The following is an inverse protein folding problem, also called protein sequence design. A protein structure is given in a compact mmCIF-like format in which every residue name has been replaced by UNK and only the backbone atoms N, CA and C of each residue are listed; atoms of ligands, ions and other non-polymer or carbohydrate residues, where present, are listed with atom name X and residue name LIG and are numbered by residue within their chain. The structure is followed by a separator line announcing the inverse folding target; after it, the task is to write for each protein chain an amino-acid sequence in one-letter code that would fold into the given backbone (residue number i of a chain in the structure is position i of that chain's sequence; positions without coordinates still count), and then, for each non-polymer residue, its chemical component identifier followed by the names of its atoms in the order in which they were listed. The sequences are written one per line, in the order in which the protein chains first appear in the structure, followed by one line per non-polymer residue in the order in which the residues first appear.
data_IF_278015416373
#
_entry.id   IF_278015416373
#
_cell.length_a   1.000
_cell.length_b   1.000
_cell.length_c   1.000
_cell.angle_alpha   90.00
_cell.angle_beta   90.00
_cell.angle_gamma   90.00
#
_symmetry.space_group_name_H-M   'P 1'
#
loop_
_entity.id
_entity.type
_entity.pdbx_description
1 polymer ?
#
# COMPACT_ATOMS: atom_id res chain seq x y z
N UNK A 1 12.21 23.51 17.61
CA UNK A 1 10.76 22.68 17.61
C UNK A 1 10.40 22.54 15.90
N UNK A 2 9.49 21.31 15.62
CA UNK A 2 9.60 20.79 14.22
C UNK A 2 8.14 20.98 14.08
N UNK A 3 7.97 21.80 12.58
CA UNK A 3 6.54 21.49 12.08
C UNK A 3 5.81 20.59 11.47
N UNK A 4 4.92 20.12 12.31
CA UNK A 4 3.98 19.10 11.76
C UNK A 4 2.74 19.45 10.64
N UNK A 5 3.17 18.96 9.19
CA UNK A 5 2.11 18.83 8.85
C UNK A 5 0.93 18.09 8.84
N UNK A 6 -0.82 18.12 9.05
CA UNK A 6 -1.04 17.75 9.61
C UNK A 6 -2.71 17.54 8.24
N UNK A 7 -2.17 18.27 7.46
CA UNK A 7 -2.86 18.44 6.17
C UNK A 7 -2.99 16.47 5.56
N UNK A 8 -4.20 16.39 5.30
CA UNK A 8 -4.82 15.11 4.51
C UNK A 8 -5.36 15.51 3.60
N UNK A 9 -5.45 14.52 2.28
CA UNK A 9 -6.18 14.88 1.26
C UNK A 9 -7.12 13.55 1.06
N UNK A 10 -7.94 14.05 0.33
CA UNK A 10 -9.25 13.19 -0.12
C UNK A 10 -8.93 12.39 -1.21
N UNK A 11 -8.83 11.36 -1.40
CA UNK A 11 -8.69 10.01 -1.72
C UNK A 11 -9.97 9.71 -2.90
N UNK A 12 -9.79 9.69 -4.32
CA UNK A 12 -10.80 9.18 -5.09
C UNK A 12 -9.91 7.92 -5.76
N UNK A 13 -10.51 6.63 -6.29
CA UNK A 13 -10.37 5.78 -7.29
C UNK A 13 -11.16 5.77 -8.60
N UNK A 14 -10.12 5.49 -9.59
CA UNK A 14 -10.84 4.94 -10.38
C UNK A 14 -10.75 3.57 -11.12
N UNK A 15 -12.51 3.12 -10.83
CA UNK A 15 -12.63 1.39 -11.55
C UNK A 15 -13.50 1.65 -12.70
N UNK A 16 -12.45 1.09 -13.48
CA UNK A 16 -13.14 1.06 -14.45
C UNK A 16 -13.88 2.07 -15.81
N UNK A 17 -13.32 3.33 -15.58
CA UNK A 17 -13.41 4.47 -16.44
C UNK A 17 -14.35 5.55 -15.48
N UNK A 18 -14.70 5.07 -13.85
CA UNK A 18 -15.43 5.76 -13.43
C UNK A 18 -14.74 6.17 -11.72
N UNK A 19 -14.89 7.24 -11.24
CA UNK A 19 -14.03 7.37 -9.81
C UNK A 19 -15.10 7.35 -8.69
N UNK A 20 -14.91 6.87 -7.62
CA UNK A 20 -14.99 6.28 -6.06
C UNK A 20 -14.70 7.09 -5.47
N UNK A 21 -15.52 7.91 -4.64
CA UNK A 21 -14.75 8.39 -3.15
C UNK A 21 -14.27 7.17 -2.14
N UNK A 22 -13.49 7.35 -1.47
CA UNK A 22 -12.96 6.23 -0.84
C UNK A 22 -12.95 7.52 1.01
N UNK A 23 -13.44 6.21 1.93
CA UNK A 23 -13.47 7.00 2.94
C UNK A 23 -12.41 7.48 3.69
N UNK A 24 -12.31 8.84 4.42
CA UNK A 24 -11.39 8.88 5.18
C UNK A 24 -11.12 7.93 6.29
N UNK A 25 -9.70 7.94 6.27
CA UNK A 25 -9.13 6.77 7.35
C UNK A 25 -9.19 7.50 8.86
N UNK A 26 -10.46 7.27 9.35
CA UNK A 26 -10.90 7.76 10.71
C UNK A 26 -11.11 7.28 11.62
N UNK A 27 -10.66 6.85 12.78
CA UNK A 27 -11.45 6.18 14.31
C UNK A 27 -12.59 5.16 13.70
N UNK A 28 -13.48 5.60 13.17
CA UNK A 28 -14.62 4.68 13.12
C UNK A 28 -14.41 4.04 12.05
N UNK A 29 -13.77 4.26 10.71
CA UNK A 29 -13.68 3.53 9.90
C UNK A 29 -12.72 2.16 9.89
N UNK A 30 -11.65 2.52 10.53
CA UNK A 30 -10.71 1.83 11.26
C UNK A 30 -11.94 0.42 12.03
N UNK A 31 -12.18 1.01 13.02
CA UNK A 31 -13.06 0.09 14.08
C UNK A 31 -14.35 -0.98 12.85
N UNK A 32 -14.84 0.07 12.20
CA UNK A 32 -15.77 -0.95 11.26
C UNK A 32 -14.75 -1.88 10.11
N UNK A 33 -13.82 -1.76 10.04
CA UNK A 33 -12.65 -2.72 8.78
C UNK A 33 -12.01 -3.75 10.59
N UNK A 34 -12.15 -3.52 11.38
CA UNK A 34 -11.58 -4.36 12.96
C UNK A 34 -13.15 -5.78 12.67
N UNK A 35 -14.04 -5.04 12.72
CA UNK A 35 -15.27 -6.00 13.00
C UNK A 35 -15.67 -6.87 11.84
N UNK A 36 -15.48 -5.92 10.67
CA UNK A 36 -15.60 -6.42 8.98
C UNK A 36 -14.51 -7.77 9.02
N UNK A 37 -13.62 -7.78 9.88
CA UNK A 37 -12.28 -9.07 10.23
C UNK A 37 -12.77 -9.92 11.05
N UNK A 38 -13.49 -9.67 12.38
CA UNK A 38 -13.87 -10.48 13.02
C UNK A 38 -15.11 -11.13 12.54
N UNK A 39 -16.11 -10.59 11.76
CA UNK A 39 -17.31 -11.17 11.40
C UNK A 39 -17.23 -12.03 10.32
N UNK A 40 -16.11 -11.98 9.67
CA UNK A 40 -15.56 -12.30 8.35
C UNK A 40 -14.38 -13.93 8.70
N UNK A 41 -14.12 -13.98 9.83
CA UNK A 41 -13.54 -14.98 10.67
C UNK A 41 -13.49 -16.05 10.10
N UNK A 42 -12.85 -16.69 9.28
CA UNK A 42 -12.99 -18.63 9.07
C UNK A 42 -13.86 -18.51 7.91
N UNK A 43 -14.18 -17.58 6.82
CA UNK A 43 -14.82 -17.27 6.05
C UNK A 43 -14.04 -17.66 4.75
N UNK A 44 -14.07 -17.89 3.65
CA UNK A 44 -13.61 -17.40 2.54
C UNK A 44 -13.11 -15.58 2.08
N UNK A 45 -11.45 -15.40 2.08
CA UNK A 45 -11.21 -14.48 1.70
C UNK A 45 -11.77 -13.15 1.01
N UNK A 46 -12.65 -13.20 0.15
CA UNK A 46 -13.09 -12.45 -1.14
C UNK A 46 -14.75 -12.32 -0.19
N UNK A 47 -14.95 -12.39 0.98
CA UNK A 47 -16.43 -12.18 1.62
C UNK A 47 -15.70 -11.40 2.46
N UNK A 48 -14.19 -11.03 3.14
CA UNK A 48 -13.99 -10.23 3.77
C UNK A 48 -13.18 -8.98 3.23
N UNK A 49 -13.15 -9.34 1.38
CA UNK A 49 -12.46 -7.85 0.71
C UNK A 49 -14.24 -7.24 0.76
N UNK A 50 -14.99 -8.02 -0.06
CA UNK A 50 -16.42 -7.47 -0.19
C UNK A 50 -16.74 -6.36 0.82
N UNK A 51 -16.71 -7.07 2.07
CA UNK A 51 -17.41 -6.07 3.37
C UNK A 51 -16.07 -5.32 3.22
N UNK A 52 -15.25 -5.12 3.46
CA UNK A 52 -14.27 -4.13 3.42
C UNK A 52 -14.39 -3.17 2.27
N UNK A 53 -14.31 -3.70 1.15
CA UNK A 53 -14.86 -2.57 0.22
C UNK A 53 -16.27 -1.29 0.45
N UNK A 54 -17.41 -2.65 0.74
CA UNK A 54 -18.22 -1.54 1.68
C UNK A 54 -18.32 -0.76 2.54
N UNK A 55 -16.99 -1.01 3.34
CA UNK A 55 -16.50 0.30 4.42
C UNK A 55 -15.86 1.15 3.73
N UNK A 56 -15.20 1.03 2.88
CA UNK A 56 -14.47 2.30 2.21
C UNK A 56 -15.19 2.90 0.67
N UNK A 57 -15.93 2.29 -0.28
CA UNK A 57 -16.83 2.76 -0.82
C UNK A 57 -18.04 2.97 -0.90
N UNK A 58 -18.83 2.51 0.07
CA UNK A 58 -19.95 2.22 0.47
C UNK A 58 -20.92 1.16 -0.28
N UNK A 59 -21.84 1.06 0.53
CA UNK A 59 -22.66 -0.24 0.04
C UNK A 59 -23.17 -0.04 -1.20
N UNK A 60 -23.88 0.77 -1.85
CA UNK A 60 -24.48 1.22 -3.20
C UNK A 60 -23.18 1.24 -4.13
N UNK A 61 -21.59 1.46 -3.94
CA UNK A 61 -20.55 1.14 -4.80
C UNK A 61 -20.58 0.08 -5.07
N UNK A 62 -20.58 -1.33 -4.19
CA UNK A 62 -20.15 -1.83 -4.06
C UNK A 62 -21.19 -2.91 -5.37
N UNK A 63 -22.36 -2.48 -4.68
CA UNK A 63 -23.67 -3.24 -4.94
C UNK A 63 -23.25 -3.06 -6.84
N UNK A 64 -22.70 -2.09 -7.24
CA UNK A 64 -22.67 -1.51 -8.72
C UNK A 64 -21.74 -1.67 -9.62
N UNK A 65 -20.43 -1.86 -9.09
CA UNK A 65 -19.34 -3.10 -9.30
C UNK A 65 -19.14 -4.80 -9.15
N UNK A 66 -20.06 -5.28 -8.35
CA UNK A 66 -20.49 -6.37 -8.25
C UNK A 66 -21.94 -6.86 -8.29
N UNK A 67 -22.36 -6.15 -9.54
CA UNK A 67 -23.51 -6.94 -10.25
C UNK A 67 -23.85 -8.15 -10.69
N UNK A 68 -22.35 -8.79 -10.86
CA UNK A 68 -22.87 -9.98 -11.54
C UNK A 68 -23.23 -11.17 -10.54
N UNK A 69 -22.98 -10.87 -9.32
CA UNK A 69 -23.48 -11.77 -8.14
C UNK A 69 -22.59 -13.16 -8.11
N UNK A 70 -23.25 -14.77 -8.24
CA UNK A 70 -22.20 -15.65 -8.39
C UNK A 70 -21.27 -15.82 -9.44
N UNK A 71 -21.55 -14.97 -10.71
CA UNK A 71 -20.65 -14.55 -11.41
C UNK A 71 -19.28 -13.99 -11.93
N UNK A 72 -19.37 -13.44 -10.42
CA UNK A 72 -18.05 -12.23 -10.12
C UNK A 72 -16.58 -13.25 -10.13
N UNK A 73 -16.06 -12.55 -10.74
CA UNK A 73 -14.54 -13.16 -10.76
C UNK A 73 -13.53 -12.81 -9.68
N UNK A 74 -13.28 -13.68 -8.87
CA UNK A 74 -12.97 -13.52 -7.83
C UNK A 74 -11.40 -12.75 -7.96
N UNK A 75 -10.43 -13.16 -8.79
CA UNK A 75 -9.25 -12.29 -9.08
C UNK A 75 -9.87 -10.28 -9.52
N UNK A 76 -10.45 -10.55 -10.34
CA UNK A 76 -11.32 -8.83 -10.33
C UNK A 76 -11.50 -8.34 -8.64
N UNK A 77 -12.63 -9.48 -7.99
CA UNK A 77 -12.69 -8.47 -6.42
C UNK A 77 -11.27 -8.12 -5.78
N UNK A 78 -10.08 -9.00 -5.92
CA UNK A 78 -9.01 -8.98 -5.20
C UNK A 78 -8.13 -7.42 -5.94
N UNK A 79 -8.31 -7.40 -7.36
CA UNK A 79 -7.33 -6.27 -7.85
C UNK A 79 -8.28 -5.04 -7.47
N UNK A 80 -9.45 -4.94 -6.94
CA UNK A 80 -10.18 -3.70 -6.40
C UNK A 80 -9.82 -3.62 -5.10
N UNK A 81 -10.19 -4.72 -4.62
CA UNK A 81 -9.64 -4.30 -2.99
C UNK A 81 -8.40 -3.88 -2.88
N UNK A 82 -7.27 -4.57 -3.67
CA UNK A 82 -5.89 -4.15 -3.35
C UNK A 82 -5.22 -3.07 -3.86
N UNK A 83 -6.36 -2.52 -4.77
CA UNK A 83 -6.24 -1.07 -5.06
C UNK A 83 -6.73 -0.03 -4.49
N UNK A 84 -7.60 -0.02 -3.74
CA UNK A 84 -8.83 0.54 -3.01
C UNK A 84 -8.16 0.74 -1.67
N UNK A 85 -7.21 0.02 -1.09
CA UNK A 85 -6.84 -0.64 -0.20
C UNK A 85 -5.54 0.52 -0.28
N UNK A 86 -4.98 0.78 -0.97
CA UNK A 86 -3.35 1.18 -0.97
C UNK A 86 -3.71 2.55 -1.20
N UNK A 87 -5.01 3.15 -1.76
CA UNK A 87 -5.55 4.46 -2.20
C UNK A 87 -5.76 4.79 -0.61
N UNK A 88 -6.65 4.13 0.05
CA UNK A 88 -7.10 4.01 1.77
C UNK A 88 -5.81 4.55 2.66
N UNK A 89 -4.39 3.99 2.38
CA UNK A 89 -3.19 4.04 2.74
C UNK A 89 -2.32 5.42 2.13
N UNK A 90 -3.12 5.99 1.40
CA UNK A 90 -2.19 7.00 0.38
C UNK A 90 -1.15 7.94 1.24
N UNK A 91 -2.10 8.89 2.31
CA UNK A 91 -1.53 9.65 3.16
C UNK A 91 -0.64 8.95 4.16
N UNK A 92 -0.62 8.00 4.50
CA UNK A 92 0.41 6.99 5.59
C UNK A 92 2.01 6.82 4.37
N UNK A 93 1.56 6.12 3.20
CA UNK A 93 2.02 5.84 2.63
C UNK A 93 3.19 7.01 1.93
N UNK A 94 2.53 8.22 1.25
CA UNK A 94 3.64 9.53 1.26
C UNK A 94 4.41 9.85 2.31
N UNK A 95 3.85 10.04 3.92
CA UNK A 95 4.59 10.45 4.83
C UNK A 95 6.09 9.23 4.99
N UNK A 96 5.31 7.95 5.02
CA UNK A 96 6.75 6.81 4.75
C UNK A 96 7.93 7.18 3.86
N UNK A 97 7.14 7.04 2.19
CA UNK A 97 8.11 7.54 0.91
C UNK A 97 8.80 9.19 1.75
N UNK A 98 8.04 10.02 2.36
CA UNK A 98 9.12 11.44 2.73
C UNK A 98 10.16 10.98 3.50
N UNK A 99 10.09 9.85 5.09
CA UNK A 99 10.81 9.95 5.60
C UNK A 99 11.31 9.00 5.44
N UNK A 100 11.80 8.26 3.86
CA UNK A 100 12.67 6.89 3.39
C UNK A 100 13.61 8.43 2.70
N UNK A 101 13.04 8.83 2.10
CA UNK A 101 13.80 9.78 1.07
C UNK A 101 14.94 10.62 1.73
N UNK A 102 14.31 11.23 3.13
CA UNK A 102 15.37 12.06 4.10
C UNK A 102 16.34 11.23 4.33
N UNK A 103 16.25 10.40 4.92
CA UNK A 103 17.28 8.42 5.45
C UNK A 103 17.99 8.47 4.45
N UNK A 104 17.63 8.36 2.75
CA UNK A 104 18.71 8.08 1.75
C UNK A 104 19.52 9.64 1.29
N UNK A 105 18.72 10.72 1.72
CA UNK A 105 19.58 11.85 1.13
C UNK A 105 20.85 11.61 2.57
N UNK A 106 20.45 11.41 3.78
CA UNK A 106 21.53 11.76 4.49
C UNK A 106 22.77 10.14 4.79
N UNK A 107 22.24 9.37 4.11
CA UNK A 107 23.33 7.80 3.93
C UNK A 107 23.68 7.82 3.00
N UNK A 108 23.12 8.34 1.73
CA UNK A 108 23.49 7.73 0.38
C UNK A 108 24.99 7.91 0.35
N UNK A 109 25.82 9.21 1.07
CA UNK A 109 27.41 9.27 0.65
C UNK A 109 27.98 8.17 1.57
N UNK A 110 27.46 7.50 2.35
CA UNK A 110 28.21 6.79 3.31
C UNK A 110 28.12 5.34 1.97
N UNK A 111 26.57 5.59 1.44
CA UNK A 111 26.28 4.01 1.11
C UNK A 111 27.44 4.00 -0.41
N UNK A 112 28.01 5.22 -0.88
CA UNK A 112 28.84 4.82 -2.14
C UNK A 112 30.22 4.83 -1.56
N UNK A 113 30.70 5.09 -0.68
CA UNK A 113 31.96 4.82 -0.09
C UNK A 113 31.99 3.76 0.41
N UNK A 114 31.07 2.84 0.79
CA UNK A 114 30.97 1.64 0.67
C UNK A 114 30.86 0.71 -0.31
N UNK A 115 30.17 0.95 -1.53
CA UNK A 115 30.11 0.58 -2.31
C UNK A 115 31.90 0.62 -3.44
N UNK A 116 32.30 1.65 -2.90
CA UNK A 116 33.80 1.68 -3.34
C UNK A 116 34.48 0.85 -3.01
N UNK A 117 34.37 1.02 -1.55
CA UNK A 117 35.62 0.21 -0.66
C UNK A 117 35.64 -1.64 -1.17
N UNK A 118 33.62 -1.93 -1.03
CA UNK A 118 33.38 -3.30 -2.01
C UNK A 118 34.64 -3.74 -3.12
N UNK A 119 34.47 -2.68 -3.67
CA UNK A 119 34.49 -3.13 -5.16
C UNK A 119 36.54 -3.16 -5.45
N UNK A 120 37.14 -2.10 -4.38
CA UNK A 120 38.28 -2.59 -4.22
C UNK A 120 39.01 -3.61 -3.70
N UNK A 121 38.18 -4.25 -2.74
CA UNK A 121 38.49 -5.52 -1.92
C UNK A 121 38.67 -6.70 -3.08
N UNK A 122 37.44 -6.55 -3.76
CA UNK A 122 36.86 -7.43 -5.04
C UNK A 122 38.02 -7.90 -6.29
N UNK A 123 38.37 -6.59 -6.87
CA UNK A 123 39.52 -6.02 -7.39
C UNK A 123 40.69 -7.01 -6.83
N UNK A 124 41.31 -6.59 -5.39
CA UNK A 124 41.96 -7.51 -4.97
C UNK A 124 42.28 -8.38 -4.88
N UNK A 125 41.22 -9.52 -4.60
CA UNK A 125 40.74 -10.46 -4.10
C UNK A 125 40.56 -11.30 -5.78
N UNK A 126 40.48 -10.88 -6.64
CA UNK A 126 40.78 -11.27 -8.57
C UNK A 126 42.07 -11.30 -8.65
N UNK A 127 43.08 -10.51 -8.18
CA UNK A 127 44.30 -10.11 -8.03
C UNK A 127 45.21 -11.23 -7.36
N UNK A 128 44.99 -11.73 -6.47
CA UNK A 128 45.64 -12.73 -5.69
C UNK A 128 44.72 -14.07 -6.31
N UNK A 129 43.46 -14.15 -6.77
CA UNK A 129 42.99 -15.60 -7.30
C UNK A 129 44.14 -15.93 -8.57
N UNK A 130 44.33 -14.76 -9.57
CA UNK A 130 45.03 -14.95 -10.74
C UNK A 130 46.51 -15.46 -10.68
N UNK A 131 46.84 -14.89 -9.50
CA UNK A 131 48.61 -15.31 -8.94
C UNK A 131 48.76 -16.54 -8.29
N UNK A 132 47.55 -17.36 -7.76
CA UNK A 132 47.90 -18.79 -7.63
C UNK A 132 47.52 -19.73 -8.54
#
# INVERSE_FOLDING_TARGET
MGYIDTDIKAITVEIEEKEYPVAAKTVEIADRLAEAAKKCAGQPEYKLWLVELEVLLGKAAVKELFASGRQENIDRIQRIHAGVLRAFDYNASALQEEETQRQQELIAPLTELLRQISAMNRADNRKVIHRG
#
